data_IF_080491134848
#
_entry.id   IF_080491134848
#
_cell.length_a   1.000
_cell.length_b   1.000
_cell.length_c   1.000
_cell.angle_alpha   90.00
_cell.angle_beta   90.00
_cell.angle_gamma   90.00
#
_symmetry.space_group_name_H-M   'P 1'
#
loop_
_entity.id
_entity.type
_entity.pdbx_description
1 polymer ?
#
# COMPACT_ATOMS: atom_id res chain seq x y z
N UNK A 1 -4.12 -32.66 14.87
CA UNK A 1 -4.23 -33.40 16.58
C UNK A 1 -4.64 -32.31 17.47
N UNK A 2 -5.19 -33.14 18.58
CA UNK A 2 -5.83 -32.23 19.95
C UNK A 2 -4.69 -32.29 20.92
N UNK A 3 -5.36 -31.94 22.18
CA UNK A 3 -4.83 -31.72 23.45
C UNK A 3 -4.91 -33.46 23.89
N UNK A 4 -4.30 -33.68 24.73
CA UNK A 4 -4.50 -34.88 25.76
C UNK A 4 -4.74 -34.34 27.18
N UNK A 5 -6.04 -34.66 27.88
CA UNK A 5 -6.18 -34.18 29.18
C UNK A 5 -6.28 -35.58 30.22
N UNK A 6 -5.79 -35.44 31.11
CA UNK A 6 -6.14 -36.20 32.35
C UNK A 6 -6.87 -35.80 32.99
N UNK A 7 -7.88 -36.27 34.02
CA UNK A 7 -8.73 -35.26 35.23
C UNK A 7 -8.67 -36.69 36.14
N UNK A 8 -8.73 -36.35 37.64
CA UNK A 8 -8.93 -37.25 38.67
C UNK A 8 -10.22 -37.70 38.90
N UNK A 9 -11.53 -36.82 38.43
CA UNK A 9 -12.81 -37.75 38.58
C UNK A 9 -13.05 -37.70 36.98
N UNK A 10 -14.18 -39.32 37.21
CA UNK A 10 -15.11 -39.50 36.40
C UNK A 10 -15.95 -38.19 35.57
N UNK A 11 -15.80 -38.14 33.85
CA UNK A 11 -16.50 -37.20 33.57
C UNK A 11 -17.92 -37.29 33.51
N UNK A 12 -19.16 -36.18 33.93
CA UNK A 12 -20.20 -36.46 33.38
C UNK A 12 -20.74 -36.68 31.80
N UNK A 13 -21.90 -37.47 31.40
CA UNK A 13 -21.99 -37.24 30.18
C UNK A 13 -22.12 -36.08 29.50
N UNK A 14 -22.84 -35.20 30.38
CA UNK A 14 -22.53 -33.51 29.87
C UNK A 14 -21.56 -32.82 29.68
N UNK A 15 -20.47 -33.39 30.42
CA UNK A 15 -19.02 -32.91 30.31
C UNK A 15 -18.50 -33.70 29.03
N UNK A 16 -18.57 -35.18 28.74
CA UNK A 16 -18.37 -35.67 27.87
C UNK A 16 -18.42 -35.17 26.76
N UNK A 17 -19.94 -34.95 26.65
CA UNK A 17 -20.57 -34.30 25.09
C UNK A 17 -20.03 -33.10 25.14
N UNK A 18 -19.99 -31.66 26.17
CA UNK A 18 -19.53 -30.52 25.97
C UNK A 18 -17.90 -30.67 25.34
N UNK A 19 -17.43 -31.32 25.83
CA UNK A 19 -15.77 -31.67 25.38
C UNK A 19 -15.95 -32.50 24.03
N UNK A 20 -16.75 -32.68 23.79
CA UNK A 20 -16.71 -33.62 22.76
C UNK A 20 -17.19 -32.13 21.58
N UNK A 21 -17.95 -31.50 21.95
CA UNK A 21 -18.46 -30.47 20.73
C UNK A 21 -17.40 -29.53 20.64
N UNK A 22 -16.73 -29.20 21.76
CA UNK A 22 -15.45 -27.96 21.70
C UNK A 22 -14.60 -28.73 20.28
N UNK A 23 -14.68 -30.34 20.07
CA UNK A 23 -13.58 -30.53 19.03
C UNK A 23 -12.35 -30.48 19.32
N UNK A 24 -11.26 -30.80 18.59
CA UNK A 24 -9.88 -31.26 18.62
C UNK A 24 -9.29 -30.17 18.77
N UNK A 25 -9.72 -28.60 18.01
CA UNK A 25 -8.95 -27.42 18.17
C UNK A 25 -8.63 -26.92 19.88
N UNK A 26 -9.71 -27.50 20.74
CA UNK A 26 -9.26 -26.59 22.02
C UNK A 26 -7.83 -27.28 22.83
N UNK A 27 -7.66 -26.13 23.20
CA UNK A 27 -6.25 -26.35 23.91
C UNK A 27 -5.70 -25.59 25.32
N UNK A 28 -7.06 -25.78 25.91
CA UNK A 28 -6.89 -24.76 26.75
C UNK A 28 -7.15 -25.40 28.35
N UNK A 29 -7.04 -25.10 29.40
CA UNK A 29 -7.20 -25.65 31.10
C UNK A 29 -8.46 -25.26 31.63
N UNK A 30 -9.58 -25.20 30.65
CA UNK A 30 -11.52 -24.83 31.29
C UNK A 30 -11.21 -23.85 32.28
N UNK A 31 -10.18 -22.95 32.23
CA UNK A 31 -10.24 -22.00 33.47
C UNK A 31 -11.46 -20.91 32.82
N UNK A 32 -11.56 -20.27 31.83
CA UNK A 32 -11.78 -19.69 31.11
C UNK A 32 -12.52 -19.67 30.01
N UNK A 33 -13.23 -18.92 29.20
CA UNK A 33 -14.45 -19.71 28.12
C UNK A 33 -13.79 -19.29 26.92
N UNK A 34 -12.42 -18.24 26.97
CA UNK A 34 -11.90 -17.62 25.71
C UNK A 34 -11.12 -18.69 24.83
N UNK A 35 -11.92 -18.15 23.70
CA UNK A 35 -11.71 -19.32 22.48
C UNK A 35 -13.00 -20.51 22.32
N UNK A 36 -13.71 -20.31 23.12
CA UNK A 36 -15.08 -21.32 23.31
C UNK A 36 -15.86 -21.04 22.00
N UNK A 37 -16.45 -21.79 20.97
CA UNK A 37 -17.31 -21.11 19.96
C UNK A 37 -19.16 -21.98 20.51
N UNK A 38 -19.16 -22.15 21.72
CA UNK A 38 -19.66 -23.61 22.24
C UNK A 38 -21.21 -22.84 22.48
N UNK A 39 -22.47 -22.78 22.22
CA UNK A 39 -23.76 -22.25 23.33
C UNK A 39 -23.83 -22.67 24.80
N UNK A 40 -24.33 -21.44 25.38
CA UNK A 40 -24.26 -21.45 27.20
C UNK A 40 -24.58 -22.50 27.30
N UNK A 41 -25.12 -23.24 27.22
CA UNK A 41 -26.00 -24.49 27.27
C UNK A 41 -24.79 -25.33 27.67
N UNK A 42 -23.60 -25.43 26.79
CA UNK A 42 -22.50 -26.37 26.88
C UNK A 42 -21.71 -25.71 27.54
N UNK A 43 -21.08 -24.83 27.83
CA UNK A 43 -20.52 -24.16 28.38
C UNK A 43 -20.64 -24.25 29.95
N UNK A 44 -21.48 -23.72 30.60
CA UNK A 44 -22.00 -24.06 31.84
C UNK A 44 -21.37 -25.19 32.80
N UNK A 45 -20.78 -26.20 31.84
CA UNK A 45 -20.54 -27.88 31.98
C UNK A 45 -19.16 -28.07 32.21
N UNK A 46 -18.72 -27.29 31.59
CA UNK A 46 -16.99 -27.05 31.04
C UNK A 46 -16.38 -25.88 32.08
N UNK A 47 -16.96 -24.57 32.27
CA UNK A 47 -16.10 -23.62 32.86
C UNK A 47 -16.72 -22.86 34.40
N UNK A 48 -17.16 -23.85 34.83
CA UNK A 48 -17.86 -24.07 35.95
C UNK A 48 -16.79 -24.05 37.37
N UNK A 49 -15.50 -24.34 37.00
CA UNK A 49 -14.17 -24.38 38.08
C UNK A 49 -14.12 -25.69 38.20
N UNK A 50 -15.14 -26.59 38.01
CA UNK A 50 -15.04 -28.32 38.52
C UNK A 50 -13.97 -28.79 37.76
N UNK A 51 -14.39 -28.70 36.71
CA UNK A 51 -13.14 -29.62 35.43
C UNK A 51 -11.70 -29.02 35.59
N UNK A 52 -11.97 -27.83 35.56
CA UNK A 52 -10.30 -27.09 35.84
C UNK A 52 -9.77 -27.23 36.75
N UNK A 53 -10.37 -27.46 38.20
CA UNK A 53 -9.91 -27.85 39.39
C UNK A 53 -9.78 -29.40 39.27
N UNK A 54 -9.73 -30.27 38.66
CA UNK A 54 -9.71 -32.07 38.82
C UNK A 54 -8.96 -32.36 37.72
N UNK A 55 -8.15 -30.90 36.91
CA UNK A 55 -7.37 -31.43 35.39
C UNK A 55 -5.91 -31.81 36.33
N UNK A 56 -5.52 -33.31 35.79
CA UNK A 56 -3.96 -33.13 36.59
C UNK A 56 -3.07 -32.84 35.48
N UNK A 57 -3.24 -33.39 34.11
CA UNK A 57 -2.21 -32.66 33.38
C UNK A 57 -2.89 -32.47 31.95
N UNK A 58 -2.51 -32.04 31.15
CA UNK A 58 -2.95 -31.38 29.90
C UNK A 58 -1.78 -31.44 28.56
N UNK A 59 -1.41 -32.14 27.93
CA UNK A 59 -0.06 -31.69 27.27
C UNK A 59 -0.81 -31.10 25.78
N UNK A 60 -0.39 -30.49 25.03
CA UNK A 60 -0.77 -29.50 23.76
C UNK A 60 0.22 -29.74 22.77
N UNK A 61 -0.39 -29.85 21.76
CA UNK A 61 0.90 -30.57 20.66
C UNK A 61 1.57 -29.29 20.16
N UNK A 62 0.70 -27.53 20.49
CA UNK A 62 1.62 -26.57 20.55
C UNK A 62 2.20 -25.71 21.90
N UNK A 63 2.14 -26.52 22.64
CA UNK A 63 2.84 -26.43 24.12
C UNK A 63 4.20 -27.31 24.70
N UNK A 64 5.30 -27.10 23.06
CA UNK A 64 6.64 -27.86 23.25
C UNK A 64 7.43 -27.01 23.20
N UNK A 65 8.90 -27.56 24.09
CA UNK A 65 10.19 -26.52 24.03
C UNK A 65 10.96 -27.56 24.04
N UNK A 66 11.87 -27.62 22.66
CA UNK A 66 12.69 -28.32 22.18
C UNK A 66 11.96 -29.94 21.74
N UNK A 67 12.29 -30.56 22.39
CA UNK A 67 11.47 -32.63 22.18
C UNK A 67 11.10 -32.39 23.48
N UNK A 68 10.26 -31.63 24.11
CA UNK A 68 9.51 -31.57 25.54
C UNK A 68 7.87 -30.89 25.08
N UNK A 69 6.87 -31.70 25.65
CA UNK A 69 5.28 -31.25 25.69
C UNK A 69 5.03 -31.37 27.09
N UNK A 70 5.17 -29.31 26.97
CA UNK A 70 5.34 -28.96 28.17
C UNK A 70 3.45 -29.52 29.49
N UNK A 71 3.63 -29.61 30.15
CA UNK A 71 2.27 -29.56 31.23
C UNK A 71 2.67 -28.30 31.93
N UNK A 72 1.30 -27.79 32.27
CA UNK A 72 1.05 -26.29 33.10
C UNK A 72 0.00 -26.53 33.89
N UNK A 73 -0.40 -27.12 34.41
CA UNK A 73 -1.94 -26.94 35.27
C UNK A 73 -1.86 -25.69 35.84
N UNK A 74 -3.14 -24.81 36.29
CA UNK A 74 -3.27 -24.12 37.10
C UNK A 74 -2.66 -23.81 38.82
N UNK A 75 -2.79 -25.70 39.23
CA UNK A 75 -2.21 -25.40 40.63
C UNK A 75 -1.68 -26.84 40.87
N UNK A 76 -0.69 -26.25 41.21
CA UNK A 76 0.42 -27.15 42.06
C UNK A 76 0.87 -26.28 43.58
N UNK A 77 -0.08 -26.73 44.63
CA UNK A 77 0.32 -26.23 45.86
C UNK A 77 1.52 -26.03 46.21
N UNK A 78 2.28 -25.28 46.01
CA UNK A 78 3.88 -24.84 46.58
C UNK A 78 3.87 -24.94 48.23
N UNK A 79 4.19 -26.27 48.48
CA UNK A 79 4.87 -26.41 49.53
C UNK A 79 6.32 -26.77 49.28
N UNK A 80 6.66 -27.74 48.21
CA UNK A 80 7.82 -28.10 48.25
C UNK A 80 8.09 -28.30 46.57
N UNK A 81 9.58 -28.23 46.52
CA UNK A 81 9.70 -28.54 44.71
C UNK A 81 9.40 -29.61 43.95
N UNK A 82 7.95 -29.85 43.87
CA UNK A 82 7.50 -30.52 42.44
C UNK A 82 8.39 -29.89 41.24
N UNK A 83 8.90 -31.55 40.94
CA UNK A 83 8.77 -31.13 38.89
C UNK A 83 7.81 -31.92 38.36
N UNK A 84 7.16 -30.70 37.61
CA UNK A 84 6.12 -31.32 37.02
C UNK A 84 6.62 -32.35 35.80
N UNK A 85 6.08 -33.07 35.80
CA UNK A 85 6.35 -34.11 34.86
C UNK A 85 5.97 -33.56 33.36
N UNK A 86 6.96 -33.26 32.45
CA UNK A 86 7.03 -32.84 31.15
C UNK A 86 7.41 -34.41 30.18
N UNK A 87 6.33 -34.19 28.69
CA UNK A 87 6.22 -35.58 28.02
C UNK A 87 7.61 -35.47 26.95
N UNK A 88 8.55 -36.46 26.78
CA UNK A 88 9.40 -36.15 26.25
C UNK A 88 9.06 -36.69 24.48
N UNK A 89 9.30 -36.21 23.62
CA UNK A 89 8.53 -36.42 22.43
C UNK A 89 9.08 -37.83 21.52
N UNK A 90 8.67 -38.74 20.87
CA UNK A 90 9.23 -39.86 20.35
C UNK A 90 9.85 -40.11 19.70
N UNK A 91 10.87 -40.66 19.38
CA UNK A 91 11.85 -40.23 18.07
C UNK A 91 10.90 -40.09 16.55
N UNK A 92 11.33 -39.29 15.94
CA UNK A 92 10.99 -39.23 14.46
C UNK A 92 9.93 -37.91 14.46
N UNK A 93 9.59 -37.33 16.09
CA UNK A 93 8.15 -36.35 16.62
C UNK A 93 9.18 -35.08 16.31
N UNK A 94 8.85 -33.88 15.66
CA UNK A 94 9.32 -32.75 15.49
C UNK A 94 8.02 -31.89 15.77
N UNK A 95 8.65 -30.78 16.35
CA UNK A 95 7.53 -29.54 16.70
C UNK A 95 6.98 -29.08 15.34
N UNK A 96 6.12 -28.68 14.56
CA UNK A 96 5.45 -27.69 13.35
C UNK A 96 5.70 -26.43 14.33
N UNK A 97 6.30 -25.36 14.16
CA UNK A 97 6.29 -24.50 14.32
C UNK A 97 5.92 -23.61 13.27
N UNK A 98 4.21 -23.08 12.93
CA UNK A 98 4.36 -22.23 12.27
C UNK A 98 5.01 -21.19 12.33
N UNK A 99 5.99 -20.56 11.54
CA UNK A 99 6.35 -18.58 11.80
C UNK A 99 5.65 -17.89 11.13
N UNK A 100 5.15 -16.77 11.74
CA UNK A 100 4.54 -15.99 11.12
C UNK A 100 5.54 -15.65 9.42
N UNK A 101 4.80 -14.95 8.27
CA UNK A 101 5.30 -14.31 7.43
C UNK A 101 6.63 -13.19 7.50
N UNK A 102 6.01 -12.58 8.65
CA UNK A 102 6.62 -11.72 8.96
C UNK A 102 8.07 -11.94 9.71
N UNK A 103 7.91 -13.34 10.19
CA UNK A 103 9.52 -13.81 10.74
C UNK A 103 9.96 -14.57 9.86
N UNK A 104 9.37 -15.37 8.73
CA UNK A 104 10.50 -15.62 7.41
C UNK A 104 10.59 -14.88 6.54
N UNK A 105 10.12 -13.81 6.07
CA UNK A 105 10.81 -12.16 5.66
C UNK A 105 11.49 -12.10 6.57
N UNK A 106 11.84 -11.26 7.36
CA UNK A 106 12.90 -11.29 8.54
C UNK A 106 13.47 -11.97 8.38
N UNK A 107 14.30 -13.32 8.34
CA UNK A 107 14.91 -14.21 8.25
C UNK A 107 15.59 -14.64 6.83
N UNK A 108 15.23 -14.04 5.44
CA UNK A 108 15.39 -13.70 4.33
C UNK A 108 16.01 -12.43 3.98
N UNK A 109 15.91 -11.53 5.11
CA UNK A 109 16.23 -10.21 4.56
C UNK A 109 15.80 -9.17 4.59
N UNK A 110 14.34 -9.40 5.10
CA UNK A 110 13.03 -8.23 5.20
C UNK A 110 12.46 -8.31 4.04
N UNK A 111 11.61 -6.87 3.95
CA UNK A 111 10.94 -6.53 2.97
C UNK A 111 11.91 -6.00 1.25
N UNK A 112 13.13 -5.90 1.88
CA UNK A 112 14.03 -5.73 1.08
C UNK A 112 14.43 -5.99 -0.34
N UNK A 113 13.94 -8.09 -0.10
CA UNK A 113 13.94 -8.59 -0.86
C UNK A 113 13.23 -8.23 -2.15
N UNK A 114 11.99 -7.98 -1.78
CA UNK A 114 10.74 -7.72 -2.96
C UNK A 114 11.11 -6.56 -3.99
N UNK A 115 11.53 -5.46 -3.65
CA UNK A 115 12.31 -4.83 -4.62
C UNK A 115 13.25 -4.57 -6.01
N UNK A 116 13.91 -5.73 -5.68
CA UNK A 116 14.81 -5.93 -7.09
C UNK A 116 13.36 -6.63 -7.92
N UNK A 117 12.16 -7.04 -7.96
CA UNK A 117 10.95 -7.88 -8.52
C UNK A 117 10.48 -6.57 -9.67
N UNK A 118 10.56 -5.27 -9.51
CA UNK A 118 10.28 -3.99 -9.80
C UNK A 118 11.36 -3.99 -11.37
N UNK A 119 12.55 -4.53 -11.00
CA UNK A 119 13.13 -4.24 -12.22
C UNK A 119 13.07 -5.53 -13.13
N UNK A 120 12.15 -6.38 -13.02
CA UNK A 120 11.58 -7.46 -13.52
C UNK A 120 10.29 -7.33 -14.26
N UNK A 121 10.03 -6.22 -14.42
CA UNK A 121 8.31 -6.25 -14.99
C UNK A 121 8.45 -6.42 -16.11
N UNK A 122 9.29 -6.04 -17.22
CA UNK A 122 9.49 -6.51 -18.27
C UNK A 122 9.61 -8.21 -19.10
N UNK A 123 10.04 -8.59 -17.92
CA UNK A 123 10.09 -9.51 -18.42
C UNK A 123 8.47 -10.64 -19.27
N UNK A 124 9.03 -11.37 -20.29
CA UNK A 124 7.59 -12.16 -20.95
C UNK A 124 7.57 -12.80 -20.69
N UNK A 125 6.27 -13.35 -20.20
CA UNK A 125 5.12 -14.70 -20.26
C UNK A 125 5.85 -15.60 -20.68
N UNK A 126 5.54 -16.78 -19.93
CA UNK A 126 6.27 -18.47 -20.54
C UNK A 126 5.82 -18.85 -21.40
N UNK A 127 4.74 -18.03 -22.13
CA UNK A 127 3.46 -18.76 -23.07
C UNK A 127 4.34 -17.35 -24.67
N UNK A 128 4.83 -16.58 -24.15
CA UNK A 128 5.37 -16.10 -25.25
C UNK A 128 4.28 -14.64 -25.44
N UNK A 129 3.61 -14.24 -24.68
CA UNK A 129 2.19 -13.37 -25.17
C UNK A 129 2.99 -12.23 -24.42
N UNK A 130 2.73 -11.15 -24.80
CA UNK A 130 2.90 -9.49 -24.54
C UNK A 130 3.00 -9.43 -22.62
N UNK A 131 3.98 -8.39 -22.37
CA UNK A 131 4.05 -8.32 -20.87
C UNK A 131 2.98 -8.58 -20.18
N UNK A 132 3.22 -8.85 -19.24
CA UNK A 132 1.82 -8.84 -18.12
C UNK A 132 1.40 -7.31 -17.25
N UNK A 133 0.86 -6.79 -17.91
CA UNK A 133 0.28 -5.01 -17.45
C UNK A 133 0.38 -5.22 -16.23
N UNK A 134 -0.46 -6.13 -15.04
CA UNK A 134 -0.85 -6.11 -14.25
C UNK A 134 0.43 -6.82 -13.17
N UNK A 135 1.28 -7.36 -13.21
CA UNK A 135 2.54 -7.29 -12.53
C UNK A 135 3.05 -7.03 -11.41
N UNK A 136 2.84 -4.69 -12.23
CA UNK A 136 3.03 -3.85 -11.05
C UNK A 136 2.09 -3.64 -10.19
N UNK A 137 1.05 -3.88 -10.59
CA UNK A 137 0.29 -3.44 -9.32
C UNK A 137 -0.41 -4.52 -8.30
N UNK A 138 -0.07 -5.67 -8.90
CA UNK A 138 0.30 -6.89 -7.65
C UNK A 138 1.57 -6.61 -6.97
N UNK A 139 2.79 -6.63 -7.22
CA UNK A 139 3.87 -6.03 -6.44
C UNK A 139 3.52 -5.04 -5.31
N UNK A 140 2.96 -4.04 -6.15
CA UNK A 140 2.51 -2.70 -5.20
C UNK A 140 1.68 -3.33 -4.32
N UNK A 141 0.55 -4.21 -4.41
CA UNK A 141 -0.95 -4.93 -3.39
C UNK A 141 0.14 -5.52 -2.40
N UNK A 142 1.08 -6.54 -2.62
CA UNK A 142 1.79 -7.21 -2.10
C UNK A 142 2.09 -6.09 -0.75
N UNK A 143 3.71 -5.35 -1.01
CA UNK A 143 3.91 -4.26 -0.57
C UNK A 143 3.32 -3.57 0.57
N UNK A 144 1.71 -2.72 -0.33
CA UNK A 144 0.63 -2.69 0.93
C UNK A 144 0.56 -3.26 1.95
N UNK A 145 -0.31 -4.68 1.72
CA UNK A 145 -0.67 -5.66 2.34
C UNK A 145 1.05 -5.63 3.66
N UNK A 146 1.77 -6.03 3.30
CA UNK A 146 2.85 -6.26 4.27
C UNK A 146 2.89 -5.00 5.29
N UNK A 147 2.45 -3.91 4.61
CA UNK A 147 2.71 -2.16 5.11
C UNK A 147 1.96 -2.55 6.27
N UNK A 148 0.26 -2.60 6.10
CA UNK A 148 -0.87 -2.89 7.16
C UNK A 148 -0.49 -3.99 8.10
N UNK A 149 0.09 -4.79 7.49
CA UNK A 149 0.68 -6.23 8.46
C UNK A 149 1.41 -6.15 9.58
N UNK A 150 2.80 -5.14 9.79
CA UNK A 150 3.67 -4.73 10.82
C UNK A 150 4.40 -3.51 10.38
N UNK A 151 4.29 -2.54 11.92
CA UNK A 151 5.19 -1.27 11.83
C UNK A 151 6.35 -2.20 11.71
N UNK A 152 6.89 -3.01 12.07
CA UNK A 152 8.59 -3.08 11.48
C UNK A 152 8.72 -3.29 10.08
N UNK A 153 8.27 -3.71 9.33
CA UNK A 153 8.02 -3.21 8.18
C UNK A 153 7.41 -1.99 7.49
N UNK A 154 7.08 -1.09 7.96
CA UNK A 154 7.15 0.05 7.59
C UNK A 154 8.48 0.99 7.77
N UNK A 155 8.95 0.68 8.72
CA UNK A 155 10.32 1.35 8.95
C UNK A 155 11.83 0.74 8.15
N UNK A 156 11.47 -0.88 8.32
CA UNK A 156 12.21 -1.29 7.13
C UNK A 156 12.44 -0.90 5.20
N UNK A 157 11.18 -0.54 5.36
CA UNK A 157 11.03 0.10 3.79
C UNK A 157 11.11 1.20 3.62
N UNK A 158 11.33 2.10 5.12
CA UNK A 158 11.64 3.60 5.17
C UNK A 158 13.64 3.75 5.10
N UNK A 159 14.30 3.20 5.59
CA UNK A 159 15.16 2.53 6.26
C UNK A 159 16.11 2.58 4.22
N UNK A 160 14.88 0.89 3.86
CA UNK A 160 15.85 0.99 2.52
C UNK A 160 15.47 1.60 1.33
N UNK A 161 15.05 2.91 1.67
CA UNK A 161 14.47 4.21 1.05
C UNK A 161 13.52 3.12 -0.19
N UNK A 162 12.59 2.47 0.25
CA UNK A 162 11.90 1.66 -0.20
C UNK A 162 11.43 2.38 -2.16
N UNK A 163 10.39 3.12 -1.64
CA UNK A 163 9.90 4.11 -2.73
C UNK A 163 10.51 4.64 -3.54
N UNK A 164 11.71 5.37 -2.92
CA UNK A 164 12.45 5.72 -3.83
C UNK A 164 13.08 4.77 -5.08
N UNK A 165 13.08 3.37 -4.76
CA UNK A 165 13.74 2.06 -5.81
C UNK A 165 12.79 2.23 -6.18
N UNK A 166 11.68 1.92 -6.04
CA UNK A 166 10.80 1.23 -6.57
C UNK A 166 10.34 3.08 -7.61
N UNK A 167 9.92 3.89 -7.30
CA UNK A 167 10.15 4.52 -8.40
C UNK A 167 11.30 4.73 -9.44
N UNK A 168 12.62 4.49 -9.11
CA UNK A 168 13.47 4.42 -10.12
C UNK A 168 13.13 3.40 -10.96
N UNK A 169 13.21 2.29 -10.28
CA UNK A 169 12.86 0.84 -11.23
C UNK A 169 10.91 0.83 -12.56
N UNK A 170 10.23 1.35 -11.72
CA UNK A 170 9.35 2.06 -12.54
C UNK A 170 9.66 2.89 -13.68
N UNK A 171 10.45 4.01 -13.19
CA UNK A 171 11.24 5.11 -14.37
C UNK A 171 11.58 4.43 -15.52
N UNK A 172 12.27 3.35 -15.18
CA UNK A 172 13.29 2.65 -16.30
C UNK A 172 12.27 1.21 -16.89
N UNK A 173 11.15 1.01 -16.11
CA UNK A 173 10.29 0.00 -16.86
C UNK A 173 9.05 0.54 -17.76
N UNK A 174 8.71 -0.20 -18.80
CA UNK A 174 7.93 -0.47 -19.85
C UNK A 174 6.51 0.27 -19.16
N UNK A 175 6.08 1.81 -19.82
CA UNK A 175 4.75 2.72 -19.11
C UNK A 175 3.48 1.82 -19.36
N UNK A 176 3.42 0.86 -20.16
CA UNK A 176 2.29 -0.29 -20.07
C UNK A 176 2.42 -1.02 -18.21
N UNK A 177 2.81 -0.97 -17.68
CA UNK A 177 2.89 -1.77 -15.99
C UNK A 177 2.19 -0.14 -15.35
N UNK A 178 2.18 1.37 -15.91
CA UNK A 178 1.41 2.65 -15.48
C UNK A 178 -0.01 2.42 -15.70
N UNK A 179 -0.53 1.59 -14.87
CA UNK A 179 -1.78 1.06 -15.12
C UNK A 179 -3.10 2.29 -14.05
N UNK A 180 -4.18 2.52 -14.30
CA UNK A 180 -5.33 2.77 -13.65
C UNK A 180 -5.12 2.15 -11.97
N UNK A 181 -4.96 1.19 -12.00
CA UNK A 181 -5.32 -0.07 -11.21
C UNK A 181 -3.23 0.19 -10.18
N UNK A 182 -2.16 0.86 -10.77
CA UNK A 182 -1.18 0.95 -10.18
C UNK A 182 -1.61 2.36 -9.45
N UNK A 183 -2.42 3.45 -10.09
CA UNK A 183 -2.53 4.80 -9.30
C UNK A 183 -3.41 4.30 -8.14
N UNK A 184 -4.56 4.06 -8.42
CA UNK A 184 -5.47 3.43 -7.42
C UNK A 184 -4.90 2.61 -5.93
N UNK A 185 -3.90 2.08 -6.52
CA UNK A 185 -3.29 1.03 -5.55
C UNK A 185 -2.06 2.25 -4.65
N UNK A 186 -1.53 3.23 -4.99
CA UNK A 186 -0.45 3.70 -5.03
C UNK A 186 -1.33 5.56 -4.18
N UNK A 187 -2.52 5.17 -4.53
CA UNK A 187 -3.76 6.50 -3.76
C UNK A 187 -4.10 5.62 -2.13
N UNK A 188 -4.46 4.02 -2.30
CA UNK A 188 -4.56 3.58 -0.97
C UNK A 188 -3.43 3.26 -0.13
N UNK A 189 -2.19 3.23 -1.11
CA UNK A 189 -1.17 3.05 0.10
C UNK A 189 -0.99 4.62 0.87
N UNK A 190 -1.02 5.92 0.27
CA UNK A 190 -1.15 7.28 0.70
C UNK A 190 -1.99 6.98 1.94
N UNK A 191 -3.49 6.79 1.38
CA UNK A 191 -4.45 7.17 2.72
C UNK A 191 -4.31 5.89 3.66
N UNK A 192 -4.13 4.69 3.76
CA UNK A 192 -3.37 3.91 4.45
C UNK A 192 -2.33 4.44 5.60
N UNK A 193 -1.11 4.86 5.06
CA UNK A 193 0.40 6.04 5.49
C UNK A 193 -0.25 6.55 6.11
N UNK A 194 -1.36 7.63 5.68
CA UNK A 194 -1.50 8.83 6.52
C UNK A 194 -2.35 8.58 7.83
N UNK A 195 -3.21 7.26 8.02
CA UNK A 195 -3.70 6.74 9.29
C UNK A 195 -2.50 6.35 9.96
N UNK A 196 -1.69 6.06 9.72
CA UNK A 196 -0.35 5.40 10.59
C UNK A 196 0.10 6.76 11.45
N UNK A 197 0.07 6.64 12.69
CA UNK A 197 1.56 7.48 13.40
C UNK A 197 2.81 7.75 13.51
N UNK A 198 3.30 6.63 12.41
CA UNK A 198 4.55 6.68 12.15
C UNK A 198 4.59 6.64 10.60
N UNK A 199 3.31 6.58 9.84
CA UNK A 199 3.53 6.97 8.32
C UNK A 199 4.19 8.06 7.48
N UNK A 200 4.55 9.22 8.49
CA UNK A 200 5.04 10.38 8.24
C UNK A 200 6.22 10.39 7.17
N UNK A 201 6.89 9.32 7.31
CA UNK A 201 8.19 9.47 6.91
C UNK A 201 8.35 8.81 5.42
N UNK A 202 7.40 7.85 5.42
CA UNK A 202 6.88 6.73 3.95
C UNK A 202 6.30 7.53 3.27
N UNK A 203 5.37 8.20 3.85
CA UNK A 203 4.25 8.85 2.96
C UNK A 203 5.12 10.09 2.31
N UNK A 204 6.06 10.86 3.15
CA UNK A 204 7.11 11.84 1.93
C UNK A 204 7.95 10.65 0.92
N UNK A 205 8.41 9.79 1.18
CA UNK A 205 9.34 8.98 -0.20
C UNK A 205 7.76 8.98 -0.96
N UNK A 206 6.95 8.02 -1.05
CA UNK A 206 5.80 7.62 -1.27
C UNK A 206 5.52 9.05 -2.85
N UNK A 207 5.08 10.10 -1.89
CA UNK A 207 5.15 11.56 -2.75
C UNK A 207 6.27 11.98 -3.49
N UNK A 208 6.83 12.22 -2.67
CA UNK A 208 8.55 12.62 -3.50
C UNK A 208 9.12 11.52 -4.72
N UNK A 209 8.65 10.53 -5.04
CA UNK A 209 9.30 9.41 -5.96
C UNK A 209 8.47 8.65 -6.60
N UNK A 210 7.52 8.93 -6.16
CA UNK A 210 6.10 8.22 -7.10
C UNK A 210 4.69 9.17 -7.46
N UNK A 211 4.49 9.55 -6.35
CA UNK A 211 2.83 10.85 -7.04
C UNK A 211 3.31 12.06 -7.63
N UNK A 212 4.37 12.95 -7.22
CA UNK A 212 4.82 13.98 -7.44
C UNK A 212 5.94 13.76 -9.11
N UNK A 213 5.89 12.44 -9.57
CA UNK A 213 6.92 11.88 -10.31
C UNK A 213 6.83 12.04 -11.60
N UNK A 214 6.81 13.03 -12.58
CA UNK A 214 6.29 13.41 -13.63
C UNK A 214 6.63 12.28 -14.76
N UNK A 215 8.35 12.11 -14.08
CA UNK A 215 8.65 10.64 -15.21
C UNK A 215 8.10 9.67 -15.48
N UNK A 216 7.14 9.08 -14.53
CA UNK A 216 6.25 7.75 -14.15
C UNK A 216 5.04 8.50 -15.10
N UNK A 217 4.36 9.04 -14.95
CA UNK A 217 3.07 9.48 -15.11
C UNK A 217 2.76 9.60 -16.58
N UNK A 218 4.02 10.97 -17.31
CA UNK A 218 3.33 11.31 -18.54
C UNK A 218 3.91 10.65 -19.70
N UNK A 219 4.06 9.42 -19.62
CA UNK A 219 4.33 8.40 -20.43
C UNK A 219 3.54 6.83 -20.34
N UNK A 220 2.62 7.08 -19.22
CA UNK A 220 1.63 6.29 -18.92
C UNK A 220 0.92 6.47 -19.93
N UNK A 221 -0.59 5.61 -19.87
CA UNK A 221 -1.68 5.84 -21.02
C UNK A 221 -2.44 6.71 -20.56
N UNK A 222 -2.84 7.59 -22.06
CA UNK A 222 -4.31 8.62 -21.85
C UNK A 222 -5.31 8.72 -20.36
N UNK A 223 -5.47 7.83 -20.25
CA UNK A 223 -6.33 7.02 -19.25
C UNK A 223 -6.15 7.52 -17.82
N UNK A 224 -4.53 7.30 -17.64
CA UNK A 224 -4.06 7.49 -16.43
C UNK A 224 -3.91 8.94 -16.59
N UNK A 225 -3.37 9.98 -17.51
CA UNK A 225 -3.16 10.81 -17.33
C UNK A 225 -3.92 12.19 -17.61
N UNK A 226 -5.11 11.70 -18.01
CA UNK A 226 -6.38 13.19 -18.16
C UNK A 226 -7.57 11.59 -18.21
N UNK A 227 -8.30 12.48 -17.33
CA UNK A 227 -9.33 12.02 -16.82
C UNK A 227 -10.49 12.30 -18.39
N UNK A 228 -11.01 10.86 -19.06
CA UNK A 228 -11.58 10.97 -19.83
C UNK A 228 -13.10 11.62 -20.08
N UNK A 229 -13.41 12.57 -20.98
CA UNK A 229 -14.98 13.47 -20.96
C UNK A 229 -15.68 12.16 -21.74
N UNK A 230 -17.02 12.36 -21.27
CA UNK A 230 -18.21 11.19 -21.36
C UNK A 230 -18.08 11.63 -22.80
N UNK A 231 -18.45 10.37 -23.94
CA UNK A 231 -18.79 10.33 -24.94
C UNK A 231 -20.06 11.62 -25.62
N UNK A 232 -21.02 11.63 -25.01
CA UNK A 232 -22.12 12.71 -24.89
C UNK A 232 -21.89 13.96 -24.57
N UNK A 233 -20.38 14.69 -24.78
CA UNK A 233 -19.79 15.62 -24.83
C UNK A 233 -20.40 16.39 -25.75
N UNK A 234 -21.36 17.58 -25.31
CA UNK A 234 -21.63 18.46 -26.66
C UNK A 234 -20.51 19.39 -27.41
N UNK A 235 -20.52 19.69 -28.32
CA UNK A 235 -19.13 20.20 -29.43
C UNK A 235 -17.99 19.49 -29.27
N UNK A 236 -18.16 18.36 -30.27
CA UNK A 236 -16.64 17.45 -30.10
C UNK A 236 -16.04 18.34 -30.81
N UNK A 237 -16.52 19.21 -32.16
CA UNK A 237 -16.04 20.04 -32.89
C UNK A 237 -14.78 21.01 -32.45
N UNK A 238 -15.65 21.39 -31.11
CA UNK A 238 -15.12 22.41 -30.95
C UNK A 238 -13.81 21.94 -29.54
N UNK A 239 -13.93 20.80 -29.01
CA UNK A 239 -12.94 20.02 -28.24
C UNK A 239 -11.89 19.60 -29.61
N UNK A 240 -12.00 19.00 -30.92
CA UNK A 240 -11.26 19.27 -31.81
C UNK A 240 -9.93 20.10 -32.41
N UNK A 241 -10.83 21.15 -32.20
CA UNK A 241 -9.69 22.32 -32.66
C UNK A 241 -9.40 23.29 -31.72
N UNK A 242 -9.96 23.18 -30.65
CA UNK A 242 -9.04 23.47 -29.10
C UNK A 242 -7.94 22.67 -28.76
N UNK A 243 -7.90 21.62 -29.14
CA UNK A 243 -6.79 20.16 -29.32
C UNK A 243 -6.10 20.51 -30.41
N UNK A 244 -6.35 21.01 -31.26
CA UNK A 244 -5.48 21.18 -32.35
C UNK A 244 -4.69 22.57 -32.51
N UNK A 245 -5.58 22.91 -31.96
CA UNK A 245 -4.59 24.80 -31.46
C UNK A 245 -3.66 24.63 -30.15
N UNK A 246 -3.89 24.08 -29.68
CA UNK A 246 -3.09 23.54 -28.05
C UNK A 246 -1.97 22.57 -28.56
N UNK A 247 -1.81 21.60 -29.34
CA UNK A 247 -0.91 20.98 -30.24
C UNK A 247 -0.06 21.69 -31.04
N UNK A 248 -0.51 22.58 -31.26
CA UNK A 248 0.20 23.58 -32.46
C UNK A 248 0.90 24.61 -31.69
N UNK A 249 0.08 25.19 -30.66
CA UNK A 249 0.66 26.40 -29.44
C UNK A 249 1.97 25.47 -28.64
N UNK A 250 1.70 24.54 -28.72
CA UNK A 250 3.15 23.54 -27.56
C UNK A 250 3.92 23.30 -28.73
N UNK A 251 4.04 23.43 -29.88
CA UNK A 251 4.97 23.13 -31.05
C UNK A 251 6.03 24.04 -31.26
N UNK A 252 4.79 25.37 -31.15
CA UNK A 252 5.52 26.68 -31.10
C UNK A 252 6.27 27.05 -29.59
N UNK A 253 5.96 26.83 -29.01
CA UNK A 253 6.69 26.85 -27.36
C UNK A 253 8.28 26.44 -27.36
N UNK A 254 8.22 24.80 -28.29
CA UNK A 254 8.57 24.45 -28.06
C UNK A 254 10.11 24.22 -29.39
N UNK A 255 9.59 24.76 -30.30
CA UNK A 255 10.22 25.33 -31.51
C UNK A 255 11.64 26.53 -31.08
N UNK A 256 10.69 27.09 -30.25
CA UNK A 256 11.63 28.39 -29.91
C UNK A 256 12.51 27.47 -29.05
N UNK A 257 12.63 26.50 -28.63
CA UNK A 257 13.88 26.08 -27.84
C UNK A 257 14.98 25.75 -28.30
N UNK A 258 16.13 26.95 -28.60
CA UNK A 258 17.16 26.76 -29.38
C UNK A 258 17.57 28.04 -30.33
N UNK A 259 16.68 28.80 -30.63
CA UNK A 259 16.90 30.04 -31.68
C UNK A 259 17.02 31.74 -30.34
N UNK A 260 17.39 31.28 -28.88
CA UNK A 260 17.71 32.35 -28.44
C UNK A 260 16.67 33.37 -28.68
N UNK A 261 15.35 32.64 -28.58
CA UNK A 261 14.22 33.13 -28.29
C UNK A 261 13.45 33.23 -26.88
N UNK A 262 14.32 33.13 -26.12
CA UNK A 262 14.03 32.76 -24.66
C UNK A 262 12.37 33.46 -24.70
N UNK A 263 12.43 34.85 -24.89
CA UNK A 263 11.76 35.93 -24.18
C UNK A 263 10.67 36.01 -25.12
N UNK A 264 10.65 34.97 -26.02
CA UNK A 264 9.33 34.62 -26.69
C UNK A 264 8.58 33.55 -26.02
N UNK A 265 9.52 32.58 -26.21
CA UNK A 265 8.90 31.68 -25.14
C UNK A 265 8.15 31.49 -23.99
N UNK A 266 9.01 32.55 -23.14
CA UNK A 266 8.35 33.28 -21.71
C UNK A 266 7.03 34.01 -21.76
N UNK A 267 6.92 34.39 -22.98
CA UNK A 267 5.51 35.51 -22.98
C UNK A 267 4.35 34.41 -23.59
N UNK A 268 4.78 33.34 -24.11
CA UNK A 268 3.89 32.48 -24.79
C UNK A 268 3.24 31.41 -22.94
N UNK A 269 4.23 31.47 -22.64
CA UNK A 269 3.76 30.19 -21.10
C UNK A 269 3.46 30.99 -19.83
N UNK A 270 3.39 32.81 -20.31
CA UNK A 270 3.01 33.65 -19.43
C UNK A 270 1.26 34.07 -19.75
N UNK A 271 1.25 34.00 -21.31
CA UNK A 271 -0.11 34.17 -21.65
C UNK A 271 -1.19 33.27 -21.39
N UNK A 272 -0.46 31.86 -21.49
CA UNK A 272 -0.99 30.30 -20.82
C UNK A 272 -1.42 30.63 -19.33
N UNK A 273 -0.63 31.16 -18.79
CA UNK A 273 -1.00 31.22 -16.94
C UNK A 273 -2.31 32.28 -16.49
N UNK A 274 -1.96 33.23 -17.85
CA UNK A 274 -2.97 34.23 -17.70
C UNK A 274 -4.44 33.82 -17.84
N UNK A 275 -4.49 32.88 -19.09
CA UNK A 275 -5.42 32.24 -19.32
C UNK A 275 -6.51 31.75 -18.82
N UNK A 276 -5.34 30.82 -17.80
CA UNK A 276 -6.04 30.10 -16.95
C UNK A 276 -6.39 30.55 -15.50
N UNK A 277 -5.57 32.09 -15.43
CA UNK A 277 -5.86 32.68 -14.37
C UNK A 277 -7.38 33.64 -14.32
N UNK A 278 -7.80 34.26 -15.99
CA UNK A 278 -8.77 35.02 -16.11
C UNK A 278 -10.10 34.28 -16.76
N UNK A 279 -9.94 33.02 -17.15
CA UNK A 279 -10.82 31.69 -18.17
C UNK A 279 -11.56 31.71 -16.66
N UNK A 280 -13.12 31.14 -16.80
CA UNK A 280 -14.05 30.32 -15.98
C UNK A 280 -14.67 29.49 -16.89
N UNK A 281 -14.52 29.13 -17.87
CA UNK A 281 -14.88 27.84 -18.56
C UNK A 281 -13.87 26.57 -18.23
N UNK A 282 -14.36 25.19 -17.35
CA UNK A 282 -13.91 24.83 -16.71
C UNK A 282 -13.56 23.56 -17.72
N UNK A 283 -14.04 23.64 -18.49
CA UNK A 283 -13.58 23.10 -20.10
C UNK A 283 -12.39 23.32 -20.91
N UNK A 284 -12.67 24.72 -21.08
CA UNK A 284 -11.21 25.41 -21.47
C UNK A 284 -9.89 25.31 -20.69
N UNK A 285 -10.20 25.52 -19.38
CA UNK A 285 -9.32 26.13 -18.41
C UNK A 285 -8.90 23.91 -17.92
N UNK A 286 -9.11 23.50 -18.02
CA UNK A 286 -9.12 21.97 -18.15
C UNK A 286 -7.91 21.68 -19.09
N UNK A 287 -8.28 21.88 -20.64
CA UNK A 287 -7.19 21.66 -21.66
C UNK A 287 -5.99 22.51 -21.51
N UNK A 288 -5.91 23.61 -21.49
CA UNK A 288 -4.91 24.42 -21.46
C UNK A 288 -3.98 23.82 -19.94
N UNK A 289 -4.65 23.28 -18.84
CA UNK A 289 -4.07 23.03 -17.21
C UNK A 289 -3.27 21.41 -18.17
N UNK A 290 -3.85 20.59 -18.73
CA UNK A 290 -3.15 19.64 -19.26
C UNK A 290 -2.09 20.17 -20.17
N UNK A 291 -2.26 21.11 -20.65
CA UNK A 291 -0.99 21.39 -22.00
C UNK A 291 0.38 21.97 -20.69
N UNK A 292 -0.32 22.74 -19.84
CA UNK A 292 0.94 23.32 -18.44
C UNK A 292 1.44 21.80 -17.63
N UNK A 293 0.89 21.50 -17.80
CA UNK A 293 1.06 19.51 -16.57
C UNK A 293 2.25 19.49 -17.57
N UNK A 294 2.22 19.42 -19.01
CA UNK A 294 2.69 18.37 -19.79
C UNK A 294 4.11 19.45 -19.88
N UNK A 295 4.14 20.46 -20.21
CA UNK A 295 5.02 21.42 -20.01
C UNK A 295 6.11 21.36 -18.93
N UNK A 296 5.38 21.08 -17.51
CA UNK A 296 6.08 21.27 -16.65
C UNK A 296 6.57 19.85 -15.88
N UNK A 297 6.13 18.91 -16.65
CA UNK A 297 6.86 17.45 -16.67
C UNK A 297 7.88 17.32 -17.31
N UNK A 298 7.76 18.09 -18.61
CA UNK A 298 8.90 17.35 -19.71
C UNK A 298 10.38 18.67 -20.05
N UNK A 299 9.54 19.70 -19.50
CA UNK A 299 10.67 20.79 -19.33
C UNK A 299 10.63 21.79 -17.85
N UNK A 300 11.20 20.89 -16.81
CA UNK A 300 10.79 21.73 -15.55
C UNK A 300 11.82 23.03 -15.58
N UNK A 301 13.12 22.91 -16.10
CA UNK A 301 13.93 23.77 -16.14
C UNK A 301 13.50 24.76 -16.62
N UNK A 302 12.78 24.88 -17.49
CA UNK A 302 11.71 26.22 -18.31
C UNK A 302 10.42 26.82 -17.51
N UNK A 303 9.95 25.62 -17.08
CA UNK A 303 8.69 26.08 -16.55
C UNK A 303 8.73 26.77 -15.02
N UNK A 304 9.95 26.06 -14.19
CA UNK A 304 9.87 26.38 -12.71
C UNK A 304 9.82 27.75 -12.15
N UNK A 305 11.61 28.27 -13.12
CA UNK A 305 11.61 29.89 -13.00
C UNK A 305 10.42 30.55 -13.40
N UNK A 306 9.61 30.45 -14.46
CA UNK A 306 8.26 31.41 -15.01
C UNK A 306 7.23 31.22 -13.86
N UNK A 307 7.15 30.28 -13.42
CA UNK A 307 6.35 29.82 -12.56
C UNK A 307 6.50 30.22 -11.27
N UNK A 308 7.48 30.28 -10.92
CA UNK A 308 8.26 30.87 -9.92
C UNK A 308 8.27 33.05 -9.62
N UNK A 309 8.77 32.88 -10.92
CA UNK A 309 8.46 34.55 -11.18
C UNK A 309 7.58 35.00 -11.04
N UNK A 310 6.60 34.47 -12.20
CA UNK A 310 4.79 34.77 -11.81
C UNK A 310 4.01 34.45 -11.21
N UNK A 311 4.71 34.16 -9.97
CA UNK A 311 3.80 33.38 -8.49
C UNK A 311 2.74 33.15 -9.07
N UNK A 312 2.87 31.72 -9.51
CA UNK A 312 1.94 30.89 -9.72
C UNK A 312 1.24 30.31 -8.91
N UNK A 313 1.97 30.00 -7.83
CA UNK A 313 1.67 28.96 -6.45
C UNK A 313 0.28 29.56 -6.33
N UNK A 314 -0.08 30.96 -6.32
CA UNK A 314 -1.19 31.83 -6.09
C UNK A 314 -2.22 31.35 -6.67
N UNK A 315 -2.03 31.16 -8.20
CA UNK A 315 -3.43 30.54 -9.33
C UNK A 315 -3.27 28.82 -8.83
N UNK A 316 -2.50 28.08 -8.36
CA UNK A 316 -2.55 27.10 -7.77
C UNK A 316 -3.33 26.42 -6.82
N UNK A 317 -3.59 28.02 -5.68
CA UNK A 317 -4.46 27.36 -4.97
C UNK A 317 -5.65 28.51 -5.42
N UNK A 318 -5.85 29.18 -5.73
CA UNK A 318 -7.12 29.44 -6.33
C UNK A 318 -8.38 28.69 -7.32
N UNK A 319 -7.49 27.94 -8.05
CA UNK A 319 -7.68 26.42 -8.57
C UNK A 319 -8.15 25.37 -8.23
N UNK A 320 -7.25 25.09 -6.98
CA UNK A 320 -7.56 24.01 -5.75
C UNK A 320 -8.71 24.17 -5.35
N UNK A 321 -9.68 25.29 -4.80
CA UNK A 321 -10.60 25.84 -4.38
C UNK A 321 -11.78 25.87 -5.36
N UNK A 322 -11.39 25.33 -6.27
CA UNK A 322 -12.78 25.11 -7.73
C UNK A 322 -13.65 23.97 -7.46
N UNK A 323 -14.98 24.08 -7.23
CA UNK A 323 -16.12 22.59 -6.97
C UNK A 323 -15.89 22.00 -7.95
N UNK A 324 -15.18 22.02 -9.18
CA UNK A 324 -14.53 21.11 -10.24
C UNK A 324 -13.52 19.98 -10.02
N UNK A 325 -13.86 19.20 -9.89
CA UNK A 325 -12.39 17.68 -9.71
C UNK A 325 -11.59 17.95 -10.96
N UNK A 326 -12.32 18.42 -12.50
CA UNK A 326 -11.70 18.42 -13.26
C UNK A 326 -10.41 19.53 -13.13
N UNK A 327 -11.02 20.56 -12.42
CA UNK A 327 -9.79 21.76 -12.36
C UNK A 327 -9.01 21.35 -11.32
N UNK A 328 -9.26 20.87 -9.90
CA UNK A 328 -8.62 20.55 -9.02
C UNK A 328 -7.80 19.44 -8.83
N UNK A 329 -7.84 18.69 -9.74
CA UNK A 329 -6.86 17.39 -9.68
C UNK A 329 -5.53 17.40 -10.98
N UNK A 330 -5.73 18.10 -12.05
CA UNK A 330 -4.86 18.86 -12.74
C UNK A 330 -3.99 19.93 -12.03
N UNK A 331 -4.49 20.92 -11.21
CA UNK A 331 -3.78 22.21 -10.29
C UNK A 331 -2.80 21.04 -9.35
N UNK A 332 -3.52 19.90 -8.45
CA UNK A 332 -2.79 19.69 -7.73
C UNK A 332 -1.15 18.69 -8.45
N UNK A 333 -1.64 18.15 -9.59
CA UNK A 333 -0.22 17.87 -10.40
C UNK A 333 0.70 18.88 -10.40
N UNK A 334 0.30 20.39 -10.87
CA UNK A 334 0.73 20.99 -11.54
C UNK A 334 1.50 21.31 -10.20
N UNK A 335 0.75 21.35 -9.24
CA UNK A 335 1.56 22.05 -7.56
C UNK A 335 2.90 20.63 -7.46
N UNK A 336 2.90 19.69 -7.47
CA UNK A 336 3.31 18.58 -7.30
C UNK A 336 4.66 18.64 -8.39
N UNK A 337 4.41 18.84 -9.39
CA UNK A 337 5.55 18.91 -10.34
C UNK A 337 6.50 20.30 -9.88
N UNK A 338 5.86 21.03 -10.01
CA UNK A 338 6.80 22.33 -9.50
C UNK A 338 7.40 22.03 -8.18
N UNK A 339 6.54 21.71 -6.75
CA UNK A 339 7.36 21.20 -5.76
C UNK A 339 8.66 19.92 -5.72
N UNK A 340 8.29 18.96 -6.82
CA UNK A 340 9.23 18.55 -6.93
C UNK A 340 10.65 19.09 -7.02
N UNK A 341 10.69 20.17 -7.47
CA UNK A 341 12.32 20.55 -8.49
C UNK A 341 11.98 21.74 -7.52
N UNK A 342 11.07 22.62 -7.07
CA UNK A 342 12.06 23.63 -6.32
C UNK A 342 12.35 23.33 -4.71
N UNK A 343 13.69 23.96 -4.99
CA UNK A 343 14.71 23.84 -3.71
C UNK A 343 14.16 24.94 -2.61
N UNK A 344 14.17 24.41 -1.67
CA UNK A 344 14.07 25.75 -0.37
C UNK A 344 15.39 26.55 -0.41
N UNK A 345 15.24 27.92 -0.62
CA UNK A 345 16.40 29.14 -0.38
C UNK A 345 16.70 29.15 0.79
#
# INVERSE_FOLDING_TARGET
MGAVYLFADSLSLEQANSLFCLGPGYQSYFVHDSGSTLPDGYKKHLFDGRLSSVLIMAYCPKNCHGQLCLNSPSKVPSTYFVQVPHAVMKEGVEVITTHSIHNSLRSVGGIQILLPLFSQLDLPCEDGTAMDGDMCSTLLSLISLLLSSSQTIQQQLYHSKGFLIIGHALQKASSRHITMKVAEQVIDMAKFLLRCSSGGPLIKQLFEHIMFNPKLWINSEPAVQVEERPSTFPNEDVISIRGSILIFLNRLILLNAGSGQDAIREQEIHQLMNFVATVHEDDNLYDVLALLNRLLGFYPQIMVPIFDKDKDVGLVFKLLSSPNQLIRIPALKMFGFFLQRSTLK
#
